data_IF_938443023116
#
_entry.id   IF_938443023116
#
_cell.length_a   1.000
_cell.length_b   1.000
_cell.length_c   1.000
_cell.angle_alpha   90.00
_cell.angle_beta   90.00
_cell.angle_gamma   90.00
#
_symmetry.space_group_name_H-M   'P 1'
#
loop_
_entity.id
_entity.type
_entity.pdbx_description
1 polymer ?
#
# COMPACT_ATOMS: atom_id res chain seq x y z
N UNK A 1 -17.62 0.77 2.09
CA UNK A 1 -17.31 1.59 3.36
C UNK A 1 -16.96 2.67 2.66
N UNK A 2 -17.77 3.42 3.06
CA UNK A 2 -17.71 5.29 2.33
C UNK A 2 -15.89 5.96 3.87
N UNK A 3 -15.82 5.68 4.61
CA UNK A 3 -14.96 5.62 5.63
C UNK A 3 -13.62 4.98 5.35
N UNK A 4 -13.34 4.53 4.53
CA UNK A 4 -12.30 3.37 4.63
C UNK A 4 -11.31 4.22 4.61
N UNK A 5 -10.12 3.37 5.09
CA UNK A 5 -8.82 4.14 5.29
C UNK A 5 -8.28 3.82 4.10
N UNK A 6 -7.28 4.82 3.36
CA UNK A 6 -6.52 5.15 2.20
C UNK A 6 -5.26 5.68 2.11
N UNK A 7 -4.25 5.30 3.33
CA UNK A 7 -2.79 5.72 2.90
C UNK A 7 -1.79 5.04 2.09
N UNK A 8 -0.99 6.18 1.26
CA UNK A 8 -0.49 5.60 0.51
C UNK A 8 1.14 5.01 0.85
N UNK A 9 0.92 3.71 -0.02
CA UNK A 9 2.07 3.01 -0.36
C UNK A 9 2.85 3.91 -0.62
N UNK A 10 3.29 4.46 -1.91
CA UNK A 10 4.12 5.22 -2.60
C UNK A 10 3.28 6.28 -3.11
N UNK A 11 4.60 7.79 -3.34
CA UNK A 11 3.92 9.10 -3.65
C UNK A 11 4.62 9.04 -5.20
N UNK A 12 4.35 9.38 -6.52
CA UNK A 12 5.14 9.43 -7.66
C UNK A 12 5.37 10.93 -7.93
N UNK A 13 6.36 11.38 -8.14
CA UNK A 13 7.16 12.76 -8.33
C UNK A 13 6.22 13.17 -9.73
N UNK A 14 5.52 13.94 -9.59
CA UNK A 14 4.94 14.19 -11.01
C UNK A 14 5.29 15.12 -12.29
N UNK A 15 6.03 14.01 -13.11
CA UNK A 15 6.14 14.60 -14.54
C UNK A 15 5.08 15.15 -15.03
N UNK A 16 4.83 16.38 -15.58
CA UNK A 16 4.54 17.56 -16.66
C UNK A 16 3.14 16.93 -17.85
N UNK A 17 2.82 15.77 -17.87
CA UNK A 17 1.88 14.87 -18.54
C UNK A 17 0.77 14.71 -18.15
N UNK A 18 -0.59 14.63 -18.78
CA UNK A 18 -1.72 14.51 -18.60
C UNK A 18 -2.57 13.40 -18.13
N UNK A 19 -1.91 12.63 -17.83
CA UNK A 19 -2.34 11.90 -17.12
C UNK A 19 -1.17 10.67 -15.99
N UNK A 20 -1.54 11.25 -14.91
CA UNK A 20 -0.08 10.56 -13.91
C UNK A 20 -0.94 10.67 -12.64
N UNK A 21 -1.11 9.44 -11.75
CA UNK A 21 -1.82 9.34 -11.01
C UNK A 21 -0.52 9.38 -10.04
N UNK A 22 -0.95 10.20 -9.02
CA UNK A 22 -0.01 10.36 -8.06
C UNK A 22 0.68 9.35 -7.06
N UNK A 23 0.19 8.21 -6.92
CA UNK A 23 0.95 7.07 -6.28
C UNK A 23 0.03 6.07 -6.23
N UNK A 24 0.40 4.78 -5.67
CA UNK A 24 -0.71 3.90 -5.05
C UNK A 24 -0.66 3.98 -3.70
N UNK A 25 -2.37 3.43 -3.43
CA UNK A 25 -2.71 3.35 -2.05
C UNK A 25 -3.18 2.21 -2.11
N UNK A 26 -3.37 1.59 -0.34
CA UNK A 26 -4.50 0.44 -0.06
C UNK A 26 -5.44 1.27 0.52
N UNK A 27 -6.62 0.73 0.51
CA UNK A 27 -8.01 0.46 0.89
C UNK A 27 -8.38 -0.66 2.11
N UNK A 28 -8.29 -0.39 3.25
CA UNK A 28 -8.76 -0.78 4.05
C UNK A 28 -10.40 -0.32 4.77
N UNK A 29 -11.36 -1.21 4.52
CA UNK A 29 -13.01 -0.67 4.89
C UNK A 29 -13.50 -1.86 5.42
N UNK A 30 -14.34 -1.98 6.59
CA UNK A 30 -15.56 -2.22 7.36
C UNK A 30 -17.61 -2.77 6.64
N UNK A 31 -17.27 -3.70 6.41
CA UNK A 31 -18.87 -3.70 6.55
C UNK A 31 -19.64 -4.11 7.19
N UNK A 32 -20.28 -4.45 7.97
CA UNK A 32 -20.72 -5.60 9.21
C UNK A 32 -19.26 -6.10 10.11
N UNK A 33 -19.39 -7.48 9.94
CA UNK A 33 -18.58 -8.27 10.34
C UNK A 33 -17.00 -8.58 9.17
N UNK A 34 -16.77 -8.13 8.69
CA UNK A 34 -16.51 -8.27 7.35
C UNK A 34 -15.57 -6.80 7.01
N UNK A 35 -14.13 -7.25 7.24
CA UNK A 35 -12.71 -6.63 6.83
C UNK A 35 -12.78 -6.83 5.21
N UNK A 36 -12.63 -5.51 4.27
CA UNK A 36 -12.28 -5.65 3.20
C UNK A 36 -10.69 -4.70 2.87
N UNK A 37 -9.73 -6.06 2.25
CA UNK A 37 -8.25 -5.02 2.35
C UNK A 37 -8.04 -5.12 0.55
N UNK A 38 -7.81 -4.32 0.01
CA UNK A 38 -6.96 -3.99 -1.39
C UNK A 38 -5.80 -4.25 -1.16
N UNK A 39 -5.10 -5.39 -1.23
CA UNK A 39 -3.62 -5.50 -1.22
C UNK A 39 -3.55 -5.63 -3.34
N UNK A 40 -2.19 -5.00 -3.25
CA UNK A 40 -1.44 -4.86 -4.61
C UNK A 40 -0.61 -6.17 -4.73
N UNK A 41 -1.15 -6.38 -5.71
CA UNK A 41 0.19 -7.48 -6.26
C UNK A 41 -0.58 -9.13 -6.14
N UNK A 42 -0.06 -10.09 -6.68
CA UNK A 42 -0.65 -11.51 -7.05
C UNK A 42 -0.02 -12.44 -6.00
N UNK A 43 1.37 -12.24 -5.49
CA UNK A 43 1.85 -13.29 -4.55
C UNK A 43 2.94 -12.56 -3.54
N UNK A 44 4.32 -11.86 -4.17
CA UNK A 44 5.29 -11.12 -2.97
C UNK A 44 4.68 -10.45 -2.48
N UNK A 45 4.05 -9.38 -2.73
CA UNK A 45 2.80 -7.81 -1.78
C UNK A 45 1.95 -8.47 -1.12
N UNK A 46 1.28 -9.61 -1.38
CA UNK A 46 0.53 -10.31 -0.36
C UNK A 46 1.35 -11.26 0.79
N UNK A 47 2.16 -12.06 0.37
CA UNK A 47 3.35 -12.72 1.48
C UNK A 47 4.16 -11.47 2.40
N UNK A 48 4.17 -10.07 2.00
CA UNK A 48 4.72 -9.33 2.96
C UNK A 48 3.73 -8.73 4.21
N UNK A 49 2.17 -9.10 3.28
CA UNK A 49 1.39 -7.81 4.40
C UNK A 49 0.53 -8.96 5.00
N UNK A 50 0.70 -10.33 4.70
CA UNK A 50 0.21 -11.25 5.49
C UNK A 50 0.12 -11.28 6.99
N UNK A 51 1.31 -11.15 7.47
CA UNK A 51 1.66 -11.42 8.34
C UNK A 51 1.06 -10.40 9.30
N UNK A 52 1.18 -9.31 9.33
CA UNK A 52 1.01 -7.91 9.09
C UNK A 52 -1.15 -7.58 9.48
N UNK A 53 -1.87 -8.67 8.44
CA UNK A 53 -2.79 -8.65 8.14
C UNK A 53 -3.22 -9.22 9.63
N UNK A 54 -2.61 -11.07 9.50
CA UNK A 54 -3.14 -11.73 10.51
C UNK A 54 -2.91 -11.24 12.30
N UNK A 55 -1.56 -10.54 12.18
CA UNK A 55 -1.57 -9.58 13.78
C UNK A 55 -3.07 -8.78 14.01
N UNK A 56 -2.98 -7.54 12.78
CA UNK A 56 -4.23 -6.80 13.16
C UNK A 56 -5.30 -7.64 13.45
N UNK A 57 -5.83 -8.74 12.44
CA UNK A 57 -6.99 -9.60 13.12
C UNK A 57 -6.74 -10.16 14.45
N UNK A 58 -5.98 -10.64 14.91
CA UNK A 58 -5.69 -11.27 16.18
C UNK A 58 -6.25 -10.41 17.07
N UNK A 59 -5.62 -9.17 17.05
CA UNK A 59 -5.38 -8.25 17.97
C UNK A 59 -6.56 -7.37 17.86
N UNK A 60 -7.67 -7.49 17.09
CA UNK A 60 -8.44 -6.49 16.78
C UNK A 60 -8.23 -5.06 16.35
N UNK A 61 -7.06 -4.83 15.85
CA UNK A 61 -7.07 -3.13 15.44
C UNK A 61 -8.00 -2.38 14.80
N UNK A 62 -7.62 -1.16 14.78
CA UNK A 62 -8.81 -0.54 13.66
C UNK A 62 -8.44 -0.32 12.73
N UNK A 63 -9.17 -0.19 11.50
CA UNK A 63 -9.17 -0.49 9.87
C UNK A 63 -7.71 0.88 10.02
N UNK A 64 -7.87 1.77 10.52
CA UNK A 64 -6.89 3.28 10.33
C UNK A 64 -5.81 2.42 10.48
N UNK A 65 -5.19 1.97 11.67
CA UNK A 65 -4.09 1.13 12.35
C UNK A 65 -3.80 0.52 11.44
N UNK A 66 -4.37 -0.78 10.49
CA UNK A 66 -4.20 -2.02 10.09
C UNK A 66 -3.94 -1.16 8.49
N UNK A 67 -4.45 -0.39 7.89
CA UNK A 67 -4.59 0.16 6.74
C UNK A 67 -2.64 1.26 6.79
N UNK A 68 -1.83 1.71 7.53
CA UNK A 68 -1.19 2.23 8.19
C UNK A 68 0.13 1.22 8.09
N UNK A 69 0.17 0.19 8.97
CA UNK A 69 0.73 -0.59 8.79
C UNK A 69 1.17 -1.81 7.55
N UNK A 70 0.05 -1.75 6.82
CA UNK A 70 -0.27 -2.63 5.95
C UNK A 70 0.98 -1.93 4.66
N UNK A 71 0.48 -0.06 4.91
CA UNK A 71 1.21 0.74 3.93
C UNK A 71 2.88 0.53 3.89
N UNK A 72 3.03 0.43 5.23
CA UNK A 72 4.69 0.50 5.81
C UNK A 72 5.24 -0.51 5.09
N UNK A 73 5.05 -1.54 5.19
CA UNK A 73 5.24 -2.92 5.21
C UNK A 73 5.01 -2.65 3.47
N UNK A 74 4.57 -2.93 2.44
CA UNK A 74 4.34 -2.82 0.76
C UNK A 74 5.33 -1.19 0.92
N UNK A 75 5.50 -0.59 1.53
CA UNK A 75 5.90 0.51 1.30
C UNK A 75 8.02 0.21 1.42
N UNK A 76 8.14 -0.65 2.27
CA UNK A 76 9.61 -1.13 2.54
C UNK A 76 9.74 -1.90 1.46
N UNK A 77 8.85 -3.01 1.63
CA UNK A 77 8.99 -4.07 0.02
C UNK A 77 9.14 -3.27 -1.26
N UNK A 78 8.49 -2.09 -1.58
CA UNK A 78 8.87 -1.72 -3.14
C UNK A 78 10.12 -0.99 -3.18
N UNK A 79 10.56 -0.23 -1.80
CA UNK A 79 12.04 -0.13 -1.85
C UNK A 79 12.74 0.00 -1.80
N UNK A 80 12.97 -1.54 -1.36
CA UNK A 80 14.06 -2.71 -1.70
C UNK A 80 13.95 -3.41 -3.32
N UNK A 81 12.60 -3.42 -3.39
CA UNK A 81 12.39 -3.86 -5.08
C UNK A 81 13.12 -2.65 -6.47
N UNK A 82 13.28 -1.20 -5.87
CA UNK A 82 13.60 -0.38 -6.40
C UNK A 82 12.36 0.25 -7.05
N UNK A 83 11.10 -0.22 -6.86
CA UNK A 83 9.73 0.85 -7.17
C UNK A 83 9.99 2.09 -6.51
N UNK A 84 9.86 3.06 -7.14
CA UNK A 84 10.31 4.45 -6.73
C UNK A 84 11.12 5.34 -7.17
N UNK A 85 12.40 4.49 -7.25
CA UNK A 85 13.60 4.89 -7.95
C UNK A 85 13.65 5.53 -9.43
N UNK A 86 14.10 7.21 -9.62
CA UNK A 86 14.26 7.20 -10.83
C UNK A 86 14.77 6.72 -11.50
N UNK A 87 14.95 6.30 -12.97
CA UNK A 87 16.07 5.38 -13.53
C UNK A 87 16.59 6.88 -13.68
N UNK A 88 17.72 6.73 -13.68
CA UNK A 88 18.87 8.28 -13.85
C UNK A 88 19.62 7.13 -15.31
N UNK A 89 19.18 7.65 -16.31
CA UNK A 89 19.79 7.62 -17.70
C UNK A 89 21.41 8.27 -16.91
N UNK A 90 21.75 7.53 -17.50
CA UNK A 90 23.68 7.91 -17.82
C UNK A 90 23.53 9.03 -18.98
N UNK A 91 23.88 9.90 -19.17
CA UNK A 91 24.50 10.72 -20.33
C UNK A 91 25.85 9.82 -21.05
N UNK A 92 26.38 9.68 -22.30
CA UNK A 92 27.69 9.31 -22.69
C UNK A 92 28.47 10.98 -22.28
#
# INVERSE_FOLDING_TARGET
DPTAATPYIVKFKQGTSRHVKDGVRIGVGREGPSLMVSLPGPHDEVEAAAPVLLKGLAENWPKEMLAEQLASVLADKWRQKGMGKEHLHHPL
#
